data_IF_727404077733
#
_entry.id   IF_727404077733
#
_cell.length_a   1.000
_cell.length_b   1.000
_cell.length_c   1.000
_cell.angle_alpha   90.00
_cell.angle_beta   90.00
_cell.angle_gamma   90.00
#
_symmetry.space_group_name_H-M   'P 1'
#
loop_
_entity.id
_entity.type
_entity.pdbx_description
1 polymer ?
#
# COMPACT_ATOMS: atom_id res chain seq x y z
N UNK A 1 -10.89 9.37 3.80
CA UNK A 1 -10.18 8.32 3.92
C UNK A 1 -11.23 7.27 4.70
N UNK A 2 -10.98 6.31 3.62
CA UNK A 2 -11.35 4.82 4.77
C UNK A 2 -10.56 4.37 5.69
N UNK A 3 -10.85 3.68 6.70
CA UNK A 3 -9.81 3.10 7.75
C UNK A 3 -9.13 2.13 6.54
N UNK A 4 -7.81 2.40 6.11
CA UNK A 4 -6.60 1.74 6.05
C UNK A 4 -6.32 2.03 4.77
N UNK A 5 -6.92 3.51 3.93
CA UNK A 5 -6.35 3.87 2.94
C UNK A 5 -4.84 4.55 3.16
N UNK A 6 -3.71 4.06 3.22
CA UNK A 6 -2.18 4.62 3.54
C UNK A 6 -1.55 4.63 2.43
N UNK A 7 -0.21 5.31 2.01
CA UNK A 7 0.94 4.60 1.94
C UNK A 7 1.56 3.30 1.70
N UNK A 8 1.63 2.85 2.49
CA UNK A 8 1.56 0.91 2.85
C UNK A 8 0.56 0.41 2.17
N UNK A 9 -0.91 0.93 1.84
CA UNK A 9 -1.72 -0.23 0.83
C UNK A 9 -1.58 0.73 -0.29
N UNK A 10 -1.03 1.86 -0.79
CA UNK A 10 -1.44 2.30 -2.38
C UNK A 10 -0.58 1.68 -3.15
N UNK A 11 -0.94 1.47 -4.69
CA UNK A 11 -0.01 1.08 -5.95
C UNK A 11 0.86 1.96 -5.74
N UNK A 12 0.97 2.91 -5.59
CA UNK A 12 2.20 3.76 -6.19
C UNK A 12 3.48 3.98 -4.77
N UNK A 13 3.51 3.28 -3.78
CA UNK A 13 4.28 3.29 -2.84
C UNK A 13 5.21 2.29 -2.82
N UNK A 14 6.46 2.48 -2.74
CA UNK A 14 7.29 1.45 -2.47
C UNK A 14 8.35 1.63 -1.25
N UNK A 15 8.12 0.76 -0.57
CA UNK A 15 9.06 0.47 0.76
C UNK A 15 10.60 0.33 1.09
N UNK A 16 11.12 1.59 1.93
CA UNK A 16 12.28 0.97 1.96
C UNK A 16 13.02 0.33 2.99
N UNK A 17 13.19 -1.25 2.57
CA UNK A 17 13.25 -2.30 3.33
C UNK A 17 13.03 -3.58 2.84
N UNK A 18 13.36 -4.61 3.55
CA UNK A 18 13.67 -5.70 2.81
C UNK A 18 12.30 -5.99 1.89
N UNK A 19 11.84 -6.83 1.06
CA UNK A 19 10.88 -6.73 -0.08
C UNK A 19 10.06 -5.74 -0.17
N UNK A 20 10.51 -4.55 0.16
CA UNK A 20 10.01 -3.26 -0.36
C UNK A 20 8.82 -2.81 1.22
N UNK A 21 9.30 -3.56 1.78
CA UNK A 21 8.65 -3.01 3.25
C UNK A 21 9.86 -2.45 4.20
N UNK A 22 9.38 -1.15 4.80
CA UNK A 22 9.92 -0.50 6.13
C UNK A 22 9.06 1.08 6.51
N UNK A 23 9.46 1.55 7.54
CA UNK A 23 8.85 2.45 8.10
C UNK A 23 8.21 3.74 7.00
N UNK A 24 9.42 3.93 6.45
CA UNK A 24 9.71 4.81 5.11
C UNK A 24 9.47 4.62 3.46
N UNK A 25 9.31 4.89 2.51
CA UNK A 25 8.53 4.85 1.40
C UNK A 25 8.96 6.01 0.41
N UNK A 26 9.13 5.57 -1.18
CA UNK A 26 8.79 6.33 -1.99
C UNK A 26 7.87 6.28 -2.37
N UNK A 27 6.81 7.51 -3.11
CA UNK A 27 5.74 7.47 -3.24
C UNK A 27 5.56 8.10 -4.53
N UNK A 28 5.82 7.41 -5.86
CA UNK A 28 5.76 7.01 -7.33
C UNK A 28 4.64 7.71 -8.20
N UNK A 29 3.66 8.20 -7.72
CA UNK A 29 2.49 8.69 -8.52
C UNK A 29 3.07 9.67 -9.40
N UNK A 30 3.67 10.84 -8.63
CA UNK A 30 3.91 11.77 -9.66
C UNK A 30 5.40 11.67 -9.99
N UNK A 31 5.92 11.70 -11.35
CA UNK A 31 7.60 11.92 -11.41
C UNK A 31 7.95 13.17 -10.94
N UNK A 32 9.50 13.09 -10.14
CA UNK A 32 9.66 14.88 -9.48
C UNK A 32 10.39 15.01 -10.54
N UNK A 33 9.84 16.54 -10.39
CA UNK A 33 10.34 17.95 -11.02
C UNK A 33 11.21 18.34 -10.86
N UNK A 34 12.19 18.20 -11.73
CA UNK A 34 13.70 18.96 -11.69
C UNK A 34 13.81 20.65 -12.18
N UNK A 35 14.07 21.00 -10.96
CA UNK A 35 14.04 22.70 -10.85
C UNK A 35 15.12 22.80 -10.27
N UNK A 36 15.55 24.12 -10.69
CA UNK A 36 17.01 25.16 -9.84
C UNK A 36 17.21 24.74 -8.55
N UNK A 37 16.46 24.68 -7.56
CA UNK A 37 16.31 24.18 -6.22
C UNK A 37 16.54 22.91 -5.96
N UNK A 38 15.76 22.16 -6.81
CA UNK A 38 16.07 20.74 -6.47
C UNK A 38 16.06 19.82 -7.57
N UNK A 39 17.59 20.01 -8.20
CA UNK A 39 17.93 19.43 -9.00
C UNK A 39 18.59 18.02 -9.56
N UNK A 40 18.08 17.40 -8.03
CA UNK A 40 18.48 16.03 -8.12
C UNK A 40 17.03 15.07 -8.76
N UNK A 41 16.07 16.03 -8.53
CA UNK A 41 14.81 15.33 -9.51
C UNK A 41 14.22 13.85 -8.85
N UNK A 42 14.59 13.85 -6.98
CA UNK A 42 13.84 12.84 -6.33
C UNK A 42 12.46 13.12 -6.05
N UNK A 43 12.19 11.70 -6.18
CA UNK A 43 10.63 11.03 -5.77
C UNK A 43 10.53 11.53 -4.07
N UNK A 44 9.30 12.01 -3.67
CA UNK A 44 9.25 12.16 -2.10
C UNK A 44 9.21 10.73 -1.53
N UNK A 45 9.92 11.12 0.15
CA UNK A 45 10.01 10.21 0.64
C UNK A 45 8.68 10.15 1.79
N UNK A 46 7.82 9.49 2.28
CA UNK A 46 6.49 9.48 3.00
C UNK A 46 7.07 8.56 3.94
N UNK A 47 6.56 8.27 5.06
CA UNK A 47 6.20 7.05 6.15
C UNK A 47 4.95 6.32 5.73
N UNK A 48 4.78 5.16 5.83
CA UNK A 48 4.10 4.30 5.10
C UNK A 48 2.49 4.53 5.86
N UNK A 49 2.69 5.10 6.80
CA UNK A 49 0.88 5.61 7.48
C UNK A 49 0.39 6.77 6.90
N UNK A 50 1.57 7.51 6.01
CA UNK A 50 1.02 8.68 5.41
C UNK A 50 -0.54 8.28 4.36
N UNK A 51 -0.97 9.58 4.34
CA UNK A 51 -2.22 9.71 2.81
C UNK A 51 -2.15 10.85 2.19
N UNK A 52 -2.56 9.84 0.86
CA UNK A 52 -2.78 11.59 0.19
C UNK A 52 -4.03 11.41 -0.69
N UNK A 53 -4.92 12.61 -0.83
CA UNK A 53 -6.31 12.17 -1.82
C UNK A 53 -6.13 11.56 -2.99
N UNK A 54 -4.74 10.94 -3.45
CA UNK A 54 -4.56 10.13 -4.50
C UNK A 54 -4.14 9.04 -4.31
N UNK A 55 -4.65 8.07 -3.49
CA UNK A 55 -4.97 7.16 -3.03
C UNK A 55 -5.49 6.26 -3.71
N UNK A 56 -4.72 4.64 -4.65
CA UNK A 56 -5.35 3.83 -5.26
C UNK A 56 -4.95 2.27 -4.83
N UNK A 57 -5.97 1.96 -5.07
CA UNK A 57 -5.51 0.07 -5.21
C UNK A 57 -4.80 -0.25 -5.93
N UNK A 58 -3.69 -1.51 -5.49
CA UNK A 58 -3.66 -2.56 -6.62
C UNK A 58 -4.84 -3.21 -7.00
N UNK A 59 -4.62 -3.01 -8.49
CA UNK A 59 -5.61 -4.01 -9.47
C UNK A 59 -5.86 -5.00 -9.79
N UNK A 60 -5.21 -5.97 -8.86
CA UNK A 60 -5.51 -7.17 -9.17
C UNK A 60 -5.26 -8.17 -7.88
N UNK A 61 -5.28 -7.47 -6.77
CA UNK A 61 -6.14 -7.79 -5.22
C UNK A 61 -7.45 -7.87 -5.13
N UNK A 62 -8.66 -8.54 -6.29
CA UNK A 62 -10.17 -8.43 -5.71
C UNK A 62 -10.02 -8.48 -4.70
N UNK A 63 -10.72 -7.81 -3.95
CA UNK A 63 -11.48 -8.29 -2.34
C UNK A 63 -11.98 -9.64 -3.12
N UNK A 64 -11.05 -10.53 -2.80
CA UNK A 64 -12.51 -11.89 -2.10
C UNK A 64 -13.49 -11.24 -1.83
N UNK A 65 -14.83 -11.03 -2.12
CA UNK A 65 -15.76 -10.87 -1.05
C UNK A 65 -15.78 -11.99 -0.31
N UNK A 66 -15.67 -11.71 1.00
CA UNK A 66 -15.77 -12.13 2.28
C UNK A 66 -16.99 -13.36 2.00
N UNK A 67 -16.47 -14.51 1.83
CA UNK A 67 -17.00 -15.65 1.24
C UNK A 67 -17.94 -15.93 2.85
N UNK A 68 -18.92 -16.11 2.86
CA UNK A 68 -19.90 -16.54 4.02
C UNK A 68 -19.48 -18.06 4.10
N UNK A 69 -18.47 -18.50 4.99
CA UNK A 69 -17.48 -19.59 5.16
C UNK A 69 -19.12 -20.44 5.79
N UNK A 70 -19.41 -21.44 4.75
CA UNK A 70 -20.71 -22.49 5.37
C UNK A 70 -19.72 -23.66 5.58
N UNK A 71 -19.44 -23.60 7.21
CA UNK A 71 -18.70 -24.67 7.74
C UNK A 71 -17.75 -24.30 8.12
N UNK A 72 -17.88 -23.70 9.76
CA UNK A 72 -17.09 -23.77 10.77
C UNK A 72 -17.43 -25.48 11.66
N UNK A 73 -17.07 -26.46 10.74
CA UNK A 73 -16.90 -27.66 11.06
C UNK A 73 -14.73 -27.44 11.09
N UNK A 74 -14.27 -27.86 11.41
CA UNK A 74 -13.20 -28.17 12.29
C UNK A 74 -13.15 -29.49 11.67
N UNK A 75 -11.62 -30.12 11.58
CA UNK A 75 -11.58 -32.16 11.14
C UNK A 75 -11.39 -32.00 12.81
N UNK A 76 -11.10 -31.71 13.87
CA UNK A 76 -11.96 -32.08 15.04
C UNK A 76 -12.81 -32.53 15.85
N UNK A 77 -13.55 -32.09 14.87
CA UNK A 77 -15.50 -32.30 15.13
C UNK A 77 -16.22 -33.73 15.18
N UNK A 78 -14.89 -34.80 14.26
CA UNK A 78 -14.93 -35.88 13.99
C UNK A 78 -14.33 -36.95 14.40
N UNK A 79 -14.00 -36.62 15.64
CA UNK A 79 -13.57 -37.74 16.91
C UNK A 79 -13.91 -37.85 18.26
#
# INVERSE_FOLDING_TARGET
MRRGDNCYSCRFWVGHGVRERGPKGTCRRYPPVVTDRFPSGAMPITNFTDWCGEWQRNAGIREVPEADIPGTSTLYDDV
#
